data_IF_597207739707
#
_entry.id   IF_597207739707
#
_cell.length_a   1.000
_cell.length_b   1.000
_cell.length_c   1.000
_cell.angle_alpha   90.00
_cell.angle_beta   90.00
_cell.angle_gamma   90.00
#
_symmetry.space_group_name_H-M   'P 1'
#
loop_
_entity.id
_entity.type
_entity.pdbx_description
1 polymer ?
#
# COMPACT_ATOMS: atom_id res chain seq x y z
N UNK A 1 -1.90 27.21 -8.27
CA UNK A 1 -0.15 26.94 -7.55
C UNK A 1 -0.23 24.99 -7.65
N UNK A 2 0.50 24.53 -8.20
CA UNK A 2 0.74 23.30 -8.36
C UNK A 2 1.18 22.48 -7.37
N UNK A 3 0.52 22.36 -5.90
CA UNK A 3 0.70 21.62 -4.95
C UNK A 3 0.16 20.28 -5.07
N UNK A 4 0.95 19.10 -4.25
CA UNK A 4 0.80 18.00 -4.33
C UNK A 4 -0.29 17.79 -2.96
N UNK A 5 -1.19 16.76 -3.04
CA UNK A 5 -1.83 16.40 -2.06
C UNK A 5 -1.27 16.96 -0.59
N UNK A 6 -0.06 16.46 -0.45
CA UNK A 6 0.45 16.70 1.34
C UNK A 6 1.06 18.36 1.36
N UNK A 7 1.46 18.93 0.71
CA UNK A 7 1.70 20.30 0.77
C UNK A 7 0.58 20.91 0.92
N UNK A 8 -0.83 20.74 -0.25
CA UNK A 8 -2.14 21.41 -0.24
C UNK A 8 -2.58 21.10 1.56
N UNK A 9 -2.64 19.57 1.82
CA UNK A 9 -3.06 19.29 3.22
C UNK A 9 -2.36 20.36 4.51
N UNK A 10 -1.11 20.37 4.49
CA UNK A 10 -0.01 21.03 4.98
C UNK A 10 -0.65 23.00 5.08
N UNK A 11 -0.89 23.29 4.09
CA UNK A 11 -0.98 24.50 3.66
C UNK A 11 -3.02 24.33 4.33
N UNK A 12 -3.35 23.84 3.64
CA UNK A 12 -5.00 23.80 4.65
C UNK A 12 -4.74 23.67 6.23
N UNK A 13 -3.94 22.90 6.76
CA UNK A 13 -3.88 23.26 8.60
C UNK A 13 -3.06 24.43 9.04
N UNK A 14 -1.88 24.85 7.77
CA UNK A 14 -1.88 26.10 8.42
C UNK A 14 -2.78 27.04 8.82
N UNK A 15 -3.54 27.54 7.30
CA UNK A 15 -4.56 28.65 7.63
C UNK A 15 -5.47 28.11 8.76
N UNK A 16 -6.11 27.10 8.73
CA UNK A 16 -7.02 26.98 9.94
C UNK A 16 -6.36 27.11 11.37
N UNK A 17 -4.92 26.92 11.65
CA UNK A 17 -3.93 27.27 12.46
C UNK A 17 -3.86 29.00 12.96
N UNK A 18 -4.26 29.59 11.77
CA UNK A 18 -4.19 31.26 11.68
C UNK A 18 -5.40 31.73 11.80
N UNK A 19 -6.35 31.24 11.30
CA UNK A 19 -7.73 31.28 11.55
C UNK A 19 -8.11 31.29 13.55
N UNK A 20 -7.37 30.24 13.96
CA UNK A 20 -8.08 29.90 15.39
C UNK A 20 -6.95 30.83 16.45
N UNK A 21 -5.87 31.11 15.92
CA UNK A 21 -5.21 32.41 16.63
C UNK A 21 -5.42 33.25 16.53
N UNK A 22 -6.34 33.83 15.45
CA UNK A 22 -6.90 35.31 15.11
C UNK A 22 -8.18 35.25 16.39
N UNK A 23 -9.05 33.89 16.74
CA UNK A 23 -10.02 34.09 17.54
C UNK A 23 -9.71 34.75 19.24
N UNK A 24 -8.24 33.92 19.25
CA UNK A 24 -7.62 34.22 20.94
C UNK A 24 -7.44 35.67 20.99
N UNK A 25 -6.67 36.74 20.25
CA UNK A 25 -6.16 37.89 19.98
C UNK A 25 -7.84 39.05 19.88
N UNK A 26 -8.55 38.27 19.00
CA UNK A 26 -10.01 38.98 19.24
C UNK A 26 -10.70 39.00 20.12
N UNK A 27 -10.76 38.08 21.43
CA UNK A 27 -11.37 38.05 22.88
C UNK A 27 -11.06 39.49 23.50
N UNK A 28 -10.49 40.18 23.43
CA UNK A 28 -10.66 41.60 24.25
C UNK A 28 -10.81 42.67 23.75
N UNK A 29 -11.93 42.87 22.35
CA UNK A 29 -12.47 43.99 22.09
C UNK A 29 -14.06 43.29 21.64
N UNK A 30 -14.76 43.97 22.13
CA UNK A 30 -16.48 43.70 21.65
C UNK A 30 -17.37 45.04 20.98
N UNK A 31 -18.10 44.88 20.58
CA UNK A 31 -19.53 46.10 20.23
C UNK A 31 -20.00 45.84 18.75
N UNK A 32 -21.04 45.24 19.00
CA UNK A 32 -21.89 45.73 17.73
C UNK A 32 -22.11 45.73 16.22
N UNK A 33 -23.40 44.93 15.83
CA UNK A 33 -23.57 45.04 14.51
C UNK A 33 -24.56 46.18 13.20
N UNK A 34 -25.13 45.44 12.55
CA UNK A 34 -24.71 45.24 11.14
C UNK A 34 -25.96 46.16 10.14
N UNK A 35 -25.15 45.79 8.93
CA UNK A 35 -26.07 46.18 7.53
C UNK A 35 -25.31 45.28 6.56
N UNK A 36 -25.46 45.51 5.13
CA UNK A 36 -27.04 44.60 4.65
C UNK A 36 -26.78 44.13 3.31
N UNK A 37 -26.90 43.08 2.28
CA UNK A 37 -27.46 42.79 1.24
C UNK A 37 -26.19 43.18 0.37
N UNK A 38 -26.08 42.96 -1.02
CA UNK A 38 -26.48 42.00 -2.27
C UNK A 38 -25.73 41.52 -3.22
N UNK A 39 -25.80 40.51 -3.95
CA UNK A 39 -26.51 39.23 -4.07
C UNK A 39 -26.69 38.60 -5.23
N UNK A 40 -26.78 37.37 -5.67
CA UNK A 40 -27.09 36.48 -7.09
C UNK A 40 -25.36 36.13 -7.87
N UNK A 41 -24.91 34.62 -8.18
CA UNK A 41 -24.75 34.81 -9.29
C UNK A 41 -23.76 35.11 -10.82
N UNK A 42 -23.34 34.66 -11.63
CA UNK A 42 -23.23 32.83 -11.98
C UNK A 42 -22.13 32.34 -12.55
N UNK A 43 -22.26 31.26 -12.58
CA UNK A 43 -20.73 30.71 -13.51
C UNK A 43 -21.03 30.52 -14.60
N UNK A 44 -19.70 30.66 -15.82
CA UNK A 44 -19.19 30.35 -16.59
C UNK A 44 -18.43 29.09 -16.25
N UNK A 45 -17.56 28.07 -17.50
CA UNK A 45 -17.05 27.70 -17.59
C UNK A 45 -15.89 27.65 -18.30
N UNK A 46 -14.27 27.61 -18.37
CA UNK A 46 -13.63 27.36 -18.71
C UNK A 46 -13.05 26.09 -19.37
N UNK A 47 -12.59 25.26 -20.11
CA UNK A 47 -12.48 23.99 -20.41
C UNK A 47 -11.36 23.51 -21.36
N UNK A 48 -10.07 23.15 -20.85
CA UNK A 48 -9.23 22.53 -21.97
C UNK A 48 -8.51 22.62 -23.08
N UNK A 49 -7.27 22.78 -23.21
CA UNK A 49 -6.26 22.32 -23.97
C UNK A 49 -5.44 21.14 -23.39
N UNK A 50 -4.49 20.44 -23.96
CA UNK A 50 -3.57 19.51 -23.59
C UNK A 50 -1.99 19.40 -24.12
N UNK A 51 -1.44 18.68 -23.85
CA UNK A 51 0.12 17.89 -23.95
C UNK A 51 0.43 17.78 -23.01
N UNK A 52 2.11 16.83 -22.52
CA UNK A 52 2.27 15.57 -23.41
C UNK A 52 3.51 15.99 -24.39
N UNK A 53 4.86 15.56 -23.87
CA UNK A 53 5.52 14.79 -23.74
C UNK A 53 7.00 15.16 -22.62
N UNK A 54 7.90 14.06 -22.33
CA UNK A 54 9.10 14.03 -21.71
C UNK A 54 10.37 14.56 -22.79
N UNK A 55 11.69 14.51 -22.27
CA UNK A 55 12.67 13.62 -22.03
C UNK A 55 13.47 13.13 -20.92
N UNK A 56 14.58 12.37 -21.03
CA UNK A 56 15.01 11.54 -20.00
C UNK A 56 16.54 11.97 -19.27
N UNK A 57 17.20 12.09 -18.45
CA UNK A 57 17.99 11.42 -17.82
C UNK A 57 18.80 10.68 -16.81
N UNK A 58 20.08 10.11 -17.15
CA UNK A 58 20.32 8.96 -16.51
C UNK A 58 21.26 9.76 -15.45
N UNK A 59 21.49 9.26 -14.23
CA UNK A 59 22.80 9.43 -13.34
C UNK A 59 23.28 8.16 -12.53
N UNK A 60 24.52 7.90 -12.15
CA UNK A 60 25.04 6.72 -11.54
C UNK A 60 26.01 7.05 -10.44
N UNK A 61 25.39 5.47 -9.45
CA UNK A 61 25.99 5.24 -8.25
C UNK A 61 26.27 6.62 -6.96
N UNK A 62 26.34 5.77 -6.18
CA UNK A 62 27.56 6.13 -5.03
C UNK A 62 27.34 5.25 -3.96
N UNK A 63 28.31 4.09 -3.41
CA UNK A 63 28.47 3.10 -2.42
C UNK A 63 28.39 3.00 -0.91
N UNK A 64 28.29 2.11 -0.21
CA UNK A 64 28.11 1.29 1.56
C UNK A 64 29.54 1.92 1.85
N UNK A 65 29.22 1.81 3.31
CA UNK A 65 29.28 0.72 4.12
C UNK A 65 28.41 0.51 5.12
N UNK A 66 28.51 -0.49 6.10
CA UNK A 66 28.42 -1.33 7.06
C UNK A 66 28.91 -0.65 7.98
N UNK A 67 28.88 -0.74 9.99
CA UNK A 67 28.18 -1.80 10.28
C UNK A 67 26.78 -1.18 10.97
N UNK A 68 26.53 -1.64 12.40
CA UNK A 68 26.19 -2.40 13.33
C UNK A 68 25.30 -2.83 14.38
N UNK A 69 25.63 -4.33 14.86
CA UNK A 69 24.38 -4.58 15.07
C UNK A 69 24.04 -4.82 16.79
N UNK A 70 23.09 -3.63 17.45
CA UNK A 70 22.54 -3.87 18.74
C UNK A 70 21.51 -4.73 18.82
N UNK A 71 21.63 -5.63 19.88
CA UNK A 71 21.15 -6.17 20.54
C UNK A 71 20.12 -5.85 20.97
N UNK A 72 18.61 -6.35 20.69
CA UNK A 72 17.05 -5.52 21.52
C UNK A 72 16.40 -6.82 21.70
N UNK A 73 16.08 -7.15 23.03
CA UNK A 73 15.14 -8.01 23.24
C UNK A 73 14.00 -8.36 22.54
N UNK A 74 13.02 -9.37 22.92
CA UNK A 74 12.22 -10.28 21.66
C UNK A 74 11.14 -9.90 22.20
N UNK A 75 11.04 -8.45 22.47
CA UNK A 75 9.24 -8.10 22.82
C UNK A 75 9.15 -7.59 21.00
N UNK A 76 8.77 -8.30 20.16
CA UNK A 76 8.65 -7.83 18.75
C UNK A 76 7.13 -7.69 18.55
N UNK A 77 7.53 -6.39 18.67
CA UNK A 77 6.54 -4.92 18.19
C UNK A 77 7.30 -5.77 16.56
N UNK A 78 6.75 -5.92 15.82
CA UNK A 78 7.22 -6.17 13.94
C UNK A 78 6.54 -5.15 13.24
N UNK A 79 7.29 -3.89 12.96
CA UNK A 79 6.99 -2.66 12.34
C UNK A 79 6.90 -3.72 10.66
N UNK A 80 5.03 -3.04 10.90
CA UNK A 80 4.07 -3.81 9.81
C UNK A 80 4.89 -3.13 8.29
N UNK A 81 6.10 -3.78 8.56
CA UNK A 81 6.66 -3.49 6.76
C UNK A 81 5.55 -3.73 5.45
N UNK A 82 5.55 -2.51 5.01
CA UNK A 82 4.28 -2.38 3.97
C UNK A 82 4.16 -3.82 2.82
N UNK A 83 3.48 -4.46 3.00
CA UNK A 83 3.40 -5.98 1.94
C UNK A 83 3.48 -5.64 0.79
N UNK A 84 4.38 -5.78 -0.11
CA UNK A 84 4.44 -5.39 -1.58
C UNK A 84 4.71 -7.11 -2.16
N UNK A 85 4.10 -6.75 -3.13
CA UNK A 85 4.31 -7.81 -4.07
C UNK A 85 5.90 -7.87 -4.70
N UNK A 86 6.86 -9.39 -4.55
CA UNK A 86 7.80 -9.06 -5.11
C UNK A 86 8.03 -9.04 -6.24
N UNK A 87 7.29 -9.55 -7.22
CA UNK A 87 7.80 -9.13 -8.64
C UNK A 87 7.76 -7.81 -9.13
N UNK A 88 6.70 -6.84 -8.57
CA UNK A 88 6.26 -5.56 -9.05
C UNK A 88 6.46 -4.91 -8.38
N UNK A 89 6.64 -5.14 -6.86
CA UNK A 89 7.21 -4.10 -5.94
C UNK A 89 5.99 -2.93 -5.23
N UNK A 90 4.83 -3.13 -5.99
CA UNK A 90 3.22 -2.62 -5.71
C UNK A 90 3.31 -3.06 -4.20
N UNK A 91 2.26 -2.16 -3.32
CA UNK A 91 1.85 -2.37 -2.31
C UNK A 91 0.87 -3.31 -2.51
N UNK A 92 0.93 -4.55 -1.67
CA UNK A 92 -0.46 -5.22 -1.23
C UNK A 92 -1.39 -5.12 -0.61
N UNK A 93 -1.29 -4.43 0.98
CA UNK A 93 -1.33 -4.84 1.84
C UNK A 93 -1.99 -5.73 2.45
N UNK A 94 -3.65 -5.63 2.68
CA UNK A 94 -4.37 -6.86 3.11
C UNK A 94 -4.21 -8.11 2.31
N UNK A 95 -4.57 -7.65 1.18
CA UNK A 95 -4.87 -8.33 0.33
C UNK A 95 -3.99 -9.01 -0.87
N UNK A 96 -2.96 -9.43 -0.15
CA UNK A 96 -1.30 -9.79 -0.67
C UNK A 96 -1.79 -11.88 -0.54
N UNK A 97 -1.52 -12.08 -1.87
CA UNK A 97 -1.66 -13.36 -2.08
C UNK A 97 -0.16 -14.01 -1.68
N UNK A 98 -0.16 -15.00 -0.50
CA UNK A 98 0.98 -15.63 -0.25
C UNK A 98 1.25 -16.92 -1.19
N UNK A 99 2.22 -17.62 -2.22
CA UNK A 99 2.45 -18.59 -2.83
C UNK A 99 3.05 -19.63 -1.71
N UNK A 100 3.08 -21.03 -1.71
CA UNK A 100 3.69 -21.93 -1.14
C UNK A 100 5.33 -21.76 -0.96
N UNK A 101 5.94 -20.83 -2.24
CA UNK A 101 7.39 -20.42 -1.60
C UNK A 101 7.76 -19.84 -0.62
N UNK A 102 6.60 -19.00 -0.11
CA UNK A 102 6.66 -17.92 1.24
C UNK A 102 6.61 -16.41 0.89
N UNK A 103 6.56 -16.37 -0.36
CA UNK A 103 6.86 -15.14 -1.02
C UNK A 103 5.12 -14.40 -0.94
N UNK A 104 5.30 -12.82 -0.93
CA UNK A 104 4.11 -12.13 -1.41
C UNK A 104 3.36 -11.70 -2.34
N UNK A 105 2.60 -11.84 -2.97
CA UNK A 105 2.06 -11.21 -4.39
C UNK A 105 0.85 -10.34 -4.35
N UNK A 106 0.83 -9.75 -5.88
CA UNK A 106 -0.78 -8.94 -5.88
C UNK A 106 -1.44 -9.84 -6.96
N UNK A 107 -2.50 -9.88 -7.51
CA UNK A 107 -3.72 -10.61 -8.20
C UNK A 107 -2.73 -10.64 -8.91
N UNK A 108 -2.40 -9.87 -10.40
CA UNK A 108 -1.87 -10.59 -11.29
C UNK A 108 -0.16 -11.50 -11.02
N UNK A 109 0.16 -11.56 -10.52
CA UNK A 109 1.50 -12.10 -9.95
C UNK A 109 1.54 -13.29 -8.91
N UNK A 110 0.43 -13.64 -8.65
CA UNK A 110 -0.30 -14.58 -7.95
C UNK A 110 -0.07 -16.40 -7.93
N UNK A 111 -0.31 -16.63 -9.33
CA UNK A 111 0.06 -17.58 -9.84
C UNK A 111 1.90 -18.26 -10.46
N UNK A 112 2.10 -19.46 -10.07
CA UNK A 112 3.58 -19.76 -9.81
C UNK A 112 4.41 -19.82 -11.40
N UNK A 113 3.87 -19.64 -12.28
CA UNK A 113 4.12 -19.45 -14.01
C UNK A 113 4.44 -17.90 -14.40
N UNK A 114 3.98 -16.72 -13.39
CA UNK A 114 3.99 -15.60 -13.58
C UNK A 114 5.53 -14.99 -12.55
N UNK A 115 5.17 -15.55 -12.07
CA UNK A 115 6.41 -15.46 -10.96
C UNK A 115 8.16 -16.39 -10.32
N UNK A 116 7.86 -17.25 -11.84
CA UNK A 116 9.18 -18.53 -12.13
C UNK A 116 9.27 -19.49 -10.35
N UNK A 117 7.93 -19.69 -10.08
CA UNK A 117 7.96 -20.42 -8.71
C UNK A 117 9.03 -21.64 -8.52
N UNK A 118 9.85 -21.28 -7.50
CA UNK A 118 11.33 -22.58 -7.14
C UNK A 118 10.35 -24.01 -6.74
N UNK A 119 9.40 -23.38 -5.78
CA UNK A 119 8.30 -24.76 -5.10
C UNK A 119 8.49 -25.95 -5.79
N UNK A 120 8.52 -26.99 -5.67
CA UNK A 120 8.11 -27.86 -6.46
C UNK A 120 6.41 -28.65 -6.00
N UNK A 121 5.65 -28.38 -6.65
CA UNK A 121 4.05 -28.95 -6.36
C UNK A 121 4.03 -30.29 -6.92
N UNK A 122 5.04 -30.85 -7.77
CA UNK A 122 4.33 -32.01 -8.26
C UNK A 122 4.71 -33.25 -6.69
N UNK A 123 5.98 -32.75 -5.95
CA UNK A 123 6.55 -33.83 -5.25
C UNK A 123 5.24 -33.74 -3.78
N UNK A 124 5.30 -32.36 -3.59
CA UNK A 124 4.11 -31.98 -2.63
C UNK A 124 2.95 -32.61 -2.45
N UNK A 125 2.52 -32.54 -3.42
CA UNK A 125 0.99 -32.94 -4.40
C UNK A 125 1.15 -34.56 -4.32
N UNK A 126 2.32 -34.90 -4.40
CA UNK A 126 2.06 -36.55 -4.35
C UNK A 126 2.06 -37.06 -3.17
N UNK A 127 2.86 -36.68 -2.07
CA UNK A 127 3.14 -36.70 -0.81
C UNK A 127 1.27 -36.47 0.25
N UNK A 128 0.81 -35.29 -0.20
CA UNK A 128 -0.51 -34.68 -0.17
C UNK A 128 -1.41 -35.80 -0.50
N UNK A 129 -1.44 -36.57 -1.34
CA UNK A 129 -2.31 -37.47 -2.16
C UNK A 129 -1.83 -38.76 -1.50
N UNK A 130 -0.48 -39.15 -1.11
CA UNK A 130 -0.30 -40.14 -0.31
C UNK A 130 -0.74 -40.42 0.30
N UNK A 131 -0.38 -39.27 1.47
CA UNK A 131 -1.00 -39.50 3.06
C UNK A 131 -2.99 -39.42 3.02
N UNK A 132 -3.35 -38.74 1.78
CA UNK A 132 -5.11 -38.72 2.05
C UNK A 132 -5.29 -40.69 1.77
N UNK A 133 -4.85 -41.23 0.60
CA UNK A 133 -5.04 -42.41 -0.01
C UNK A 133 -5.30 -43.45 1.25
N UNK A 134 -6.66 -43.92 1.85
CA UNK A 134 -6.85 -44.94 2.51
C UNK A 134 -6.35 -46.66 1.54
N UNK A 135 -6.46 -47.20 2.78
CA UNK A 135 -5.63 -48.64 2.78
C UNK A 135 -6.68 -49.60 2.23
N UNK A 136 -7.02 -49.58 0.65
CA UNK A 136 -7.90 -50.57 0.21
C UNK A 136 -7.59 -51.96 0.13
N UNK A 137 -7.80 -52.84 1.45
CA UNK A 137 -7.24 -53.92 1.29
C UNK A 137 -8.37 -55.20 1.29
N UNK A 138 -8.39 -56.06 0.24
CA UNK A 138 -9.82 -56.91 -0.01
C UNK A 138 -9.52 -58.29 0.72
N UNK A 139 -10.58 -58.63 1.40
CA UNK A 139 -10.32 -60.11 1.74
C UNK A 139 -9.86 -60.95 0.93
N UNK A 140 -9.39 -61.92 0.85
CA UNK A 140 -9.61 -63.30 0.46
C UNK A 140 -10.51 -64.15 0.05
N UNK A 141 -11.06 -64.05 -0.85
CA UNK A 141 -12.13 -65.36 -0.95
C UNK A 141 -11.98 -66.44 -0.88
N UNK A 142 -12.48 -67.41 -0.17
CA UNK A 142 -12.21 -68.97 0.17
C UNK A 142 -13.16 -69.65 -1.12
N UNK A 143 -12.52 -70.82 -2.00
CA UNK A 143 -12.92 -71.22 -3.22
C UNK A 143 -13.95 -72.41 -2.88
N UNK A 144 -15.11 -72.48 -2.66
CA UNK A 144 -15.78 -73.22 -2.62
C UNK A 144 -15.95 -74.22 -3.74
#
# INVERSE_FOLDING_TARGET
MNLCSNCYGDLCLKQQQASMKSTVESSLSAVSPPSSEIGSMQSTVESSLSDVSPPSSETISISSPMIQPLVRNPSAELEKRPNRCTTCRKRVGLTGFKCRCGTTFCWAHRYPEVHGCTFDFKSAGREEIAKANPLVKAAKLQKI
#
